data_IF_141131268843
#
_entry.id   IF_141131268843
#
_cell.length_a   1.000
_cell.length_b   1.000
_cell.length_c   1.000
_cell.angle_alpha   90.00
_cell.angle_beta   90.00
_cell.angle_gamma   90.00
#
_symmetry.space_group_name_H-M   'P 1'
#
loop_
_entity.id
_entity.type
_entity.pdbx_description
1 polymer ?
#
# COMPACT_ATOMS: atom_id res chain seq x y z
N UNK A 1 13.87 5.74 -1.44
CA UNK A 1 11.97 5.60 -1.91
C UNK A 1 11.39 4.72 -1.53
N UNK A 2 11.60 3.66 -2.08
CA UNK A 2 10.94 2.37 -1.96
C UNK A 2 11.08 1.62 -0.98
N UNK A 3 11.79 1.52 0.06
CA UNK A 3 12.38 1.49 1.15
C UNK A 3 11.74 1.84 1.96
N UNK A 4 11.74 3.19 2.08
CA UNK A 4 11.27 3.96 2.78
C UNK A 4 9.54 4.16 2.80
N UNK A 5 8.99 3.88 2.02
CA UNK A 5 7.56 3.54 1.58
C UNK A 5 7.38 2.10 2.00
N UNK A 6 7.89 0.85 2.08
CA UNK A 6 7.45 -0.04 2.64
C UNK A 6 7.20 0.12 4.09
N UNK A 7 8.92 1.08 4.80
CA UNK A 7 8.92 0.86 6.07
C UNK A 7 7.42 1.77 6.67
N UNK A 8 7.11 3.01 6.24
CA UNK A 8 5.94 3.61 5.95
C UNK A 8 4.86 3.03 5.94
N UNK A 9 4.47 2.08 5.23
CA UNK A 9 3.41 1.41 4.96
C UNK A 9 3.22 0.62 6.08
N UNK A 10 4.40 0.01 6.54
CA UNK A 10 4.24 -0.85 7.67
C UNK A 10 4.04 -0.63 9.03
N UNK A 11 4.32 1.00 9.05
CA UNK A 11 4.29 1.74 10.21
C UNK A 11 2.54 2.18 10.36
N UNK A 12 2.20 2.65 9.68
CA UNK A 12 1.08 3.14 8.71
C UNK A 12 -0.23 1.61 9.11
N UNK A 13 0.06 0.96 8.61
CA UNK A 13 -0.82 -0.21 8.72
C UNK A 13 -0.92 -0.54 10.35
N UNK A 14 0.59 -0.57 11.07
CA UNK A 14 0.00 -1.02 12.26
C UNK A 14 -0.49 -0.03 13.68
N UNK A 15 -0.23 1.31 13.12
CA UNK A 15 -0.71 2.61 13.45
C UNK A 15 -2.50 2.23 13.44
N UNK A 16 -2.62 2.12 11.99
CA UNK A 16 -4.17 1.81 11.67
C UNK A 16 -5.15 0.81 13.11
N UNK A 17 -4.13 -0.11 12.92
CA UNK A 17 -4.51 -1.75 13.59
C UNK A 17 -4.80 -1.12 15.34
N UNK A 18 -4.35 0.37 15.92
CA UNK A 18 -4.29 0.65 17.21
C UNK A 18 -5.23 1.60 17.49
N UNK A 19 -4.98 2.17 16.37
CA UNK A 19 -5.62 3.88 16.57
C UNK A 19 -6.83 3.21 16.43
N UNK A 20 -7.52 2.93 15.21
CA UNK A 20 -8.69 2.80 14.29
C UNK A 20 -9.33 1.78 14.39
N UNK A 21 -9.63 0.65 14.63
CA UNK A 21 -10.04 -0.66 15.26
C UNK A 21 -11.07 -0.85 14.34
N UNK A 22 -12.24 0.17 14.23
CA UNK A 22 -13.42 0.28 14.02
C UNK A 22 -13.63 0.47 11.96
N UNK A 23 -12.21 0.79 11.70
CA UNK A 23 -11.76 0.82 10.05
C UNK A 23 -12.03 -0.90 9.66
N UNK A 24 -10.66 -1.73 10.43
CA UNK A 24 -10.40 -2.80 10.16
C UNK A 24 -11.40 -3.87 10.59
N UNK A 25 -12.97 -3.72 11.48
CA UNK A 25 -14.09 -4.16 11.47
C UNK A 25 -15.02 -3.95 10.33
N UNK A 26 -14.84 -2.70 9.91
CA UNK A 26 -15.88 -2.52 8.40
C UNK A 26 -15.37 -3.61 7.27
N UNK A 27 -14.08 -3.36 7.27
CA UNK A 27 -13.62 -3.81 5.98
C UNK A 27 -13.40 -4.93 5.97
N UNK A 28 -13.53 -6.34 7.39
CA UNK A 28 -13.42 -7.63 7.17
C UNK A 28 -14.70 -7.90 7.47
N UNK A 29 -15.90 -7.10 7.94
CA UNK A 29 -17.38 -7.58 7.82
C UNK A 29 -17.90 -8.82 8.84
N UNK A 30 -16.91 -9.17 9.61
CA UNK A 30 -17.02 -10.77 10.30
C UNK A 30 -17.27 -10.05 11.76
N UNK A 31 -18.17 -10.34 12.52
CA UNK A 31 -18.66 -9.41 13.62
C UNK A 31 -18.39 -11.68 14.26
N UNK A 32 -17.80 -11.56 15.51
CA UNK A 32 -17.53 -12.86 15.76
C UNK A 32 -15.67 -13.44 16.74
N UNK A 33 -15.92 -13.85 17.91
CA UNK A 33 -14.13 -14.18 18.34
C UNK A 33 -13.46 -14.79 17.49
N UNK A 34 -13.28 -15.21 15.93
CA UNK A 34 -12.43 -15.09 15.04
C UNK A 34 -11.68 -14.07 15.18
N UNK A 35 -11.86 -12.99 14.84
CA UNK A 35 -11.46 -11.70 13.89
C UNK A 35 -10.19 -11.91 14.43
N UNK A 36 -9.27 -11.74 16.17
CA UNK A 36 -8.61 -11.35 16.30
C UNK A 36 -7.29 -12.74 15.56
N UNK A 37 -7.56 -14.01 15.48
CA UNK A 37 -6.67 -14.96 14.82
C UNK A 37 -6.30 -14.41 13.09
N UNK A 38 -8.02 -13.67 12.76
CA UNK A 38 -7.75 -13.90 11.22
C UNK A 38 -6.62 -12.61 11.08
N UNK A 39 -6.81 -11.09 12.13
CA UNK A 39 -6.15 -10.19 12.07
C UNK A 39 -4.76 -10.44 12.21
N UNK A 40 -4.06 -11.07 13.56
CA UNK A 40 -2.97 -11.42 13.81
C UNK A 40 -2.29 -12.45 12.35
N UNK A 41 -2.98 -13.29 11.93
CA UNK A 41 -2.10 -13.84 10.45
C UNK A 41 -2.73 -12.84 9.50
N UNK A 42 -3.40 -11.93 9.17
CA UNK A 42 -3.02 -10.77 8.08
C UNK A 42 -2.19 -10.09 8.00
N UNK A 43 -1.91 -9.78 9.60
CA UNK A 43 -0.30 -8.86 9.78
C UNK A 43 1.06 -9.34 9.41
N UNK A 44 0.69 -10.75 10.08
CA UNK A 44 1.56 -11.72 9.95
C UNK A 44 2.27 -12.09 8.54
N UNK A 45 1.16 -12.20 7.62
CA UNK A 45 1.38 -12.48 6.24
C UNK A 45 1.72 -10.95 5.59
N UNK A 46 1.09 -10.01 5.57
CA UNK A 46 1.71 -8.58 5.39
C UNK A 46 3.00 -8.32 5.78
N UNK A 47 3.44 -8.75 6.66
CA UNK A 47 4.97 -8.65 7.67
C UNK A 47 5.49 -9.27 6.35
N UNK A 48 5.45 -10.90 6.45
CA UNK A 48 6.39 -11.19 6.11
C UNK A 48 6.51 -11.04 4.45
N UNK A 49 5.69 -10.55 3.42
CA UNK A 49 5.38 -10.44 2.45
C UNK A 49 6.04 -8.99 1.82
N UNK A 50 5.90 -7.77 3.25
CA UNK A 50 6.80 -6.94 3.05
C UNK A 50 8.19 -7.03 3.14
N UNK A 51 8.92 -7.81 4.03
CA UNK A 51 9.95 -8.53 4.48
C UNK A 51 10.43 -9.40 3.24
N UNK A 52 9.37 -9.98 2.19
CA UNK A 52 10.10 -10.82 0.85
C UNK A 52 10.50 -9.37 -0.07
N UNK A 53 9.99 -8.58 -0.15
CA UNK A 53 9.97 -7.49 -0.70
C UNK A 53 11.36 -6.50 -0.52
N UNK A 54 11.51 -6.29 0.68
CA UNK A 54 12.18 -5.58 1.27
C UNK A 54 13.84 -6.58 0.72
N UNK A 55 13.99 -7.81 1.19
CA UNK A 55 15.38 -8.46 0.68
C UNK A 55 14.82 -8.53 -0.74
N UNK A 56 13.94 -8.69 -1.96
CA UNK A 56 14.25 -8.61 -3.37
C UNK A 56 15.04 -6.72 -3.72
N UNK A 57 14.49 -6.01 -3.41
CA UNK A 57 15.10 -4.61 -3.57
C UNK A 57 16.08 -4.71 -2.70
N UNK A 58 16.93 -4.92 -1.95
CA UNK A 58 18.11 -5.36 -1.18
C UNK A 58 19.04 -5.80 -2.60
N UNK A 59 19.23 -6.90 -2.68
CA UNK A 59 19.04 -8.47 -3.63
C UNK A 59 19.12 -7.93 -5.26
N UNK A 60 18.74 -6.77 -5.27
CA UNK A 60 18.13 -6.74 -6.90
C UNK A 60 17.46 -7.19 -8.00
N UNK A 61 16.46 -8.15 -7.29
CA UNK A 61 16.08 -9.25 -7.73
C UNK A 61 15.19 -8.19 -9.02
N UNK A 62 15.04 -8.83 -10.43
CA UNK A 62 14.64 -8.22 -11.25
C UNK A 62 12.94 -8.19 -11.42
N UNK A 63 12.56 -9.30 -10.65
CA UNK A 63 11.01 -9.90 -10.85
C UNK A 63 10.50 -8.72 -9.62
N UNK A 64 11.37 -8.28 -8.51
CA UNK A 64 10.45 -7.48 -7.67
C UNK A 64 10.52 -6.12 -8.35
N UNK A 65 11.21 -5.60 -8.95
CA UNK A 65 11.46 -5.05 -9.60
C UNK A 65 10.10 -4.70 -10.92
N UNK A 66 9.76 -5.37 -11.58
CA UNK A 66 8.22 -5.60 -12.09
C UNK A 66 7.31 -4.80 -11.10
N UNK A 67 7.33 -5.98 -10.49
CA UNK A 67 5.96 -6.16 -9.00
C UNK A 67 5.83 -4.81 -8.70
N UNK A 68 6.86 -4.31 -8.13
CA UNK A 68 6.78 -2.77 -7.53
C UNK A 68 6.40 -1.87 -8.31
N UNK A 69 6.98 -2.09 -9.79
CA UNK A 69 6.40 -1.22 -10.92
C UNK A 69 5.31 -1.22 -10.98
N UNK A 70 4.71 -2.49 -11.44
CA UNK A 70 3.31 -2.29 -11.72
C UNK A 70 2.32 -1.82 -10.39
N UNK A 71 2.55 -2.23 -9.50
CA UNK A 71 2.18 -2.44 -8.29
C UNK A 71 2.18 -0.58 -7.51
N UNK A 72 2.86 -0.08 -8.16
CA UNK A 72 2.90 1.41 -7.58
C UNK A 72 2.09 2.40 -8.89
N UNK A 73 2.32 1.86 -9.85
CA UNK A 73 1.08 2.37 -11.08
C UNK A 73 -0.13 2.15 -10.88
N UNK A 74 -0.71 0.73 -10.67
CA UNK A 74 -1.90 0.45 -9.87
C UNK A 74 -2.12 1.65 -8.93
N UNK A 75 -1.57 2.23 -7.89
CA UNK A 75 -2.14 3.17 -7.30
C UNK A 75 -2.47 4.78 -7.46
N UNK A 76 -2.61 4.66 -9.03
CA UNK A 76 -3.40 5.48 -9.79
C UNK A 76 -5.07 5.31 -9.56
N UNK A 77 -5.10 4.37 -9.07
CA UNK A 77 -6.85 3.60 -8.71
C UNK A 77 -7.31 4.60 -7.78
N UNK A 78 -6.21 4.51 -6.60
CA UNK A 78 -6.70 5.16 -5.22
C UNK A 78 -7.20 6.36 -5.35
N UNK A 79 -6.50 7.48 -5.81
CA UNK A 79 -6.90 8.82 -5.88
C UNK A 79 -8.29 8.84 -6.99
N UNK A 80 -8.21 8.08 -7.78
CA UNK A 80 -9.28 7.73 -8.94
C UNK A 80 -10.88 7.66 -7.70
N UNK A 81 -10.43 6.73 -7.16
CA UNK A 81 -11.97 6.06 -6.32
C UNK A 81 -12.29 6.62 -5.16
N UNK A 82 -11.24 7.80 -4.44
CA UNK A 82 -11.55 8.26 -3.33
C UNK A 82 -11.91 9.80 -3.97
N UNK A 83 -11.65 10.26 -5.04
CA UNK A 83 -12.21 11.72 -5.37
C UNK A 83 -13.75 11.28 -6.32
N UNK A 84 -14.14 9.58 -6.46
CA UNK A 84 -14.94 9.46 -6.82
C UNK A 84 -15.89 9.12 -5.72
N UNK A 85 -15.77 8.55 -4.45
CA UNK A 85 -16.05 8.55 -3.27
C UNK A 85 -16.58 9.42 -2.23
N UNK A 86 -15.49 10.77 -2.69
CA UNK A 86 -15.83 11.78 -2.16
C UNK A 86 -16.68 13.17 -2.84
N UNK A 87 -17.19 12.67 -4.07
CA UNK A 87 -18.05 13.22 -5.23
C UNK A 87 -19.02 12.52 -4.94
N UNK A 88 -19.37 11.46 -3.96
CA UNK A 88 -20.57 11.23 -3.88
C UNK A 88 -21.10 9.86 -4.47
N UNK A 89 -20.11 9.90 -5.95
CA UNK A 89 -20.39 9.21 -7.37
C UNK A 89 -20.25 7.74 -6.74
N UNK A 90 -19.26 7.11 -5.93
CA UNK A 90 -19.51 6.37 -4.87
C UNK A 90 -19.94 5.67 -3.80
N UNK A 91 -19.85 4.77 -3.09
CA UNK A 91 -20.73 4.37 -1.83
C UNK A 91 -19.61 4.76 -0.77
N UNK A 92 -19.46 5.82 0.17
CA UNK A 92 -17.79 5.86 1.34
C UNK A 92 -17.89 4.34 1.46
N UNK A 93 -16.74 3.68 1.53
CA UNK A 93 -16.17 2.53 2.47
C UNK A 93 -15.34 2.55 3.62
N UNK A 94 -15.50 3.79 3.47
CA UNK A 94 -15.03 4.01 5.20
C UNK A 94 -15.25 5.68 5.54
N UNK A 95 -14.70 6.14 7.05
CA UNK A 95 -14.45 7.15 7.34
C UNK A 95 -14.13 8.86 6.22
N UNK A 96 -14.61 9.33 5.78
CA UNK A 96 -14.16 10.32 5.09
C UNK A 96 -12.39 10.59 5.10
N UNK A 97 -11.70 10.98 5.86
CA UNK A 97 -10.53 11.05 6.24
C UNK A 97 -9.81 10.02 5.74
N UNK A 98 -10.33 9.10 5.59
CA UNK A 98 -9.64 7.43 5.25
C UNK A 98 -9.45 7.51 4.12
N UNK A 99 -10.52 7.63 3.51
CA UNK A 99 -10.51 7.82 2.18
C UNK A 99 -9.32 9.38 1.56
N UNK A 100 -9.80 10.01 2.04
CA UNK A 100 -8.66 11.40 1.83
C UNK A 100 -7.44 10.47 1.75
N UNK A 101 -7.12 10.00 3.30
CA UNK A 101 -5.83 9.62 3.07
C UNK A 101 -5.15 8.22 1.93
N UNK A 102 -5.89 7.55 1.74
CA UNK A 102 -5.75 6.35 0.56
C UNK A 102 -5.42 7.03 -0.84
N UNK A 103 -6.05 8.41 -1.10
CA UNK A 103 -5.89 9.30 -2.21
C UNK A 103 -4.92 9.22 -2.04
N UNK A 104 -4.00 10.19 -1.03
CA UNK A 104 -2.76 10.65 -0.97
C UNK A 104 -1.67 9.92 -1.01
N UNK A 105 -1.99 8.90 -0.07
CA UNK A 105 -1.25 7.35 -0.72
C UNK A 105 -1.06 6.52 -1.75
N UNK A 106 -2.22 6.74 -3.00
CA UNK A 106 -1.97 6.28 -3.99
C UNK A 106 -1.42 7.24 -5.01
N UNK A 107 -1.53 8.65 -4.55
CA UNK A 107 -0.39 9.60 -5.27
C UNK A 107 0.98 9.58 -5.10
N UNK A 108 1.61 9.10 -4.11
CA UNK A 108 2.73 8.98 -3.71
C UNK A 108 3.27 7.88 -4.31
N UNK A 109 2.51 6.60 -4.35
CA UNK A 109 2.61 5.62 -4.68
C UNK A 109 3.04 5.36 -6.55
N UNK A 110 1.84 6.32 -7.16
CA UNK A 110 1.88 6.94 -8.35
C UNK A 110 3.41 7.34 -8.98
N UNK A 111 4.18 8.38 -7.75
CA UNK A 111 5.40 9.26 -7.89
C UNK A 111 6.18 8.40 -8.15
N UNK A 112 6.38 6.76 -7.06
CA UNK A 112 6.98 6.30 -7.09
C UNK A 112 7.39 5.16 -8.06
N UNK A 113 6.24 4.72 -8.94
CA UNK A 113 6.42 4.37 -10.07
C UNK A 113 6.76 5.16 -11.01
N UNK A 114 6.90 6.22 -11.13
CA UNK A 114 7.19 7.52 -12.42
C UNK A 114 8.62 7.54 -11.97
N UNK A 115 8.70 7.23 -11.00
CA UNK A 115 10.26 7.56 -10.52
C UNK A 115 11.25 6.15 -11.20
N UNK A 116 10.45 5.37 -10.81
CA UNK A 116 11.03 3.50 -10.71
C UNK A 116 11.56 3.57 -12.46
N UNK A 117 10.10 4.01 -13.56
CA UNK A 117 10.45 4.23 -14.72
C UNK A 117 11.90 5.28 -15.17
N UNK A 118 11.88 6.11 -14.91
CA UNK A 118 12.70 7.10 -15.12
C UNK A 118 14.01 6.96 -14.70
N UNK A 119 14.47 5.68 -13.91
CA UNK A 119 16.09 5.40 -13.16
C UNK A 119 15.68 3.87 -14.13
N UNK A 120 15.08 3.14 -14.60
CA UNK A 120 14.91 2.22 -15.71
C UNK A 120 15.60 2.75 -16.92
N UNK A 121 14.66 3.69 -17.25
CA UNK A 121 15.60 4.08 -18.64
C UNK A 121 17.00 4.57 -18.83
N UNK A 122 17.84 5.20 -16.94
CA UNK A 122 18.94 5.80 -17.35
C UNK A 122 20.13 4.64 -17.34
N UNK A 123 19.60 3.61 -16.36
CA UNK A 123 20.52 2.52 -16.25
C UNK A 123 20.18 0.84 -15.83
N UNK A 124 18.63 0.50 -16.54
CA UNK A 124 18.27 -0.45 -15.94
C UNK A 124 17.55 -0.86 -14.75
N UNK A 125 17.46 -1.96 -14.27
CA UNK A 125 16.49 -1.99 -13.15
C UNK A 125 17.67 -1.94 -11.98
N UNK A 126 16.81 -1.02 -10.88
CA UNK A 126 17.37 -0.89 -10.09
C UNK A 126 18.60 0.51 -10.32
N UNK A 127 18.57 1.23 -11.15
CA UNK A 127 19.50 2.04 -11.36
C UNK A 127 19.53 3.37 -10.00
N UNK A 128 20.50 3.68 -9.54
CA UNK A 128 20.68 4.34 -8.71
C UNK A 128 19.85 5.98 -9.15
N UNK A 129 18.51 6.57 -8.04
CA UNK A 129 17.99 6.98 -8.27
C UNK A 129 18.61 8.44 -7.90
#
# INVERSE_FOLDING_TARGET
>A
MVLAFLAAAWVGAGAIVVLAPSVYDQAIGLRGPKTQLFEAAFLAALSLFLAVLAVGVVRRWRWIFWVMLVASLAGVLRPLASALELAGILPLQGPAWYVVLQGVIGVIQVAIGIAMIAGYRRGGPWAAF
#
